data_IF_313666439245
#
_entry.id   IF_313666439245
#
_cell.length_a   1.000
_cell.length_b   1.000
_cell.length_c   1.000
_cell.angle_alpha   90.00
_cell.angle_beta   90.00
_cell.angle_gamma   90.00
#
_symmetry.space_group_name_H-M   'P 1'
#
loop_
_entity.id
_entity.type
_entity.pdbx_description
1 polymer ?
#
# COMPACT_ATOMS: atom_id res chain seq x y z
N UNK A 1 17.39 11.36 12.02
CA UNK A 1 17.43 10.33 10.29
C UNK A 1 19.09 11.08 9.51
N UNK A 2 19.63 10.65 9.00
CA UNK A 2 21.08 10.92 8.38
C UNK A 2 20.89 11.67 6.84
N UNK A 3 21.18 13.13 7.01
CA UNK A 3 21.38 14.17 5.43
C UNK A 3 20.87 13.22 4.70
N UNK A 4 21.87 12.14 4.25
CA UNK A 4 21.99 11.85 2.72
C UNK A 4 20.57 11.17 2.36
N UNK A 5 20.51 10.15 4.11
CA UNK A 5 18.35 9.53 3.48
C UNK A 5 17.78 10.54 3.16
N UNK A 6 17.80 11.75 4.29
CA UNK A 6 16.67 12.91 3.52
C UNK A 6 16.39 13.44 2.42
N UNK A 7 17.78 13.33 1.66
CA UNK A 7 17.94 14.37 0.45
C UNK A 7 18.08 13.03 -0.64
N UNK A 8 18.49 11.47 -0.29
CA UNK A 8 17.35 10.77 -1.44
C UNK A 8 15.89 10.70 -1.19
N UNK A 9 15.21 10.81 -0.11
CA UNK A 9 14.02 10.77 0.09
C UNK A 9 12.98 11.79 -0.57
N UNK A 10 13.86 12.96 -0.55
CA UNK A 10 13.28 13.97 -1.43
C UNK A 10 13.41 14.04 -2.92
N UNK A 11 14.67 13.91 -3.19
CA UNK A 11 14.31 13.48 -4.46
C UNK A 11 13.86 12.59 -5.56
N UNK A 12 14.00 11.34 -4.77
CA UNK A 12 12.62 10.28 -5.05
C UNK A 12 11.67 10.87 -5.32
N UNK A 13 11.02 11.90 -4.08
CA UNK A 13 9.50 12.19 -3.98
C UNK A 13 9.26 13.56 -5.00
N UNK A 14 10.15 14.05 -5.33
CA UNK A 14 10.41 14.98 -6.53
C UNK A 14 9.85 14.44 -8.01
N UNK A 15 10.76 13.20 -8.14
CA UNK A 15 10.65 12.55 -9.47
C UNK A 15 9.45 11.99 -9.34
N UNK A 16 8.78 11.50 -8.14
CA UNK A 16 7.20 10.76 -8.40
C UNK A 16 6.45 11.93 -8.49
N UNK A 17 6.58 13.11 -8.04
CA UNK A 17 5.45 14.24 -8.20
C UNK A 17 6.20 14.58 -9.60
N UNK A 18 6.86 14.06 -10.46
CA UNK A 18 6.46 15.08 -11.42
C UNK A 18 6.71 14.15 -12.75
N UNK A 19 7.00 12.47 -12.53
CA UNK A 19 6.54 11.58 -13.58
C UNK A 19 5.18 10.86 -13.43
N UNK A 20 4.89 10.33 -12.06
CA UNK A 20 3.88 8.92 -11.60
C UNK A 20 2.59 10.18 -11.07
N UNK A 21 2.57 10.78 -10.30
CA UNK A 21 1.32 11.28 -9.67
C UNK A 21 0.27 11.86 -11.05
N UNK A 22 1.11 13.29 -11.77
CA UNK A 22 -0.15 13.52 -12.89
C UNK A 22 -0.63 12.21 -13.76
N UNK A 23 0.10 11.37 -14.00
CA UNK A 23 -0.26 9.89 -14.90
C UNK A 23 -1.37 9.63 -13.51
N UNK A 24 -1.31 9.23 -13.05
CA UNK A 24 -2.01 8.46 -12.14
C UNK A 24 -3.47 9.44 -11.50
N UNK A 25 -2.93 10.67 -11.01
CA UNK A 25 -4.07 12.32 -11.23
C UNK A 25 -5.03 12.55 -12.51
N UNK A 26 -4.57 11.83 -13.83
CA UNK A 26 -5.38 12.43 -14.80
C UNK A 26 -6.35 11.10 -15.03
N UNK A 27 -5.60 9.87 -14.83
CA UNK A 27 -6.54 8.56 -14.54
C UNK A 27 -8.09 8.60 -13.80
N UNK A 28 -7.30 8.87 -12.44
CA UNK A 28 -8.24 9.07 -11.32
C UNK A 28 -9.53 10.13 -11.22
N UNK A 29 -9.19 11.22 -11.68
CA UNK A 29 -10.15 12.33 -12.66
C UNK A 29 -11.20 11.74 -13.04
N UNK A 30 -11.00 10.87 -13.96
CA UNK A 30 -11.92 10.43 -15.18
C UNK A 30 -12.73 9.55 -14.36
N UNK A 31 -12.10 8.62 -13.28
CA UNK A 31 -12.34 7.53 -13.01
C UNK A 31 -13.18 7.52 -11.75
N UNK A 32 -13.09 8.58 -10.97
CA UNK A 32 -13.41 8.04 -10.15
C UNK A 32 -14.83 9.58 -9.34
N UNK A 33 -15.80 8.74 -9.13
CA UNK A 33 -17.30 9.89 -8.90
C UNK A 33 -16.75 10.96 -7.85
N UNK A 34 -17.73 12.24 -8.02
CA UNK A 34 -17.43 13.19 -6.67
C UNK A 34 -17.37 12.78 -5.34
N UNK A 35 -18.05 11.47 -4.84
CA UNK A 35 -17.79 11.25 -3.84
C UNK A 35 -17.32 10.12 -3.23
N UNK A 36 -16.16 9.21 -4.01
CA UNK A 36 -16.13 7.94 -4.52
C UNK A 36 -15.54 7.13 -2.36
N UNK A 37 -15.65 6.24 -2.45
CA UNK A 37 -15.36 5.28 -1.27
C UNK A 37 -13.94 4.71 -1.48
N UNK A 38 -12.78 4.76 -0.70
CA UNK A 38 -11.44 4.45 -1.07
C UNK A 38 -11.17 3.50 0.41
N UNK A 39 -10.71 2.18 0.24
CA UNK A 39 -9.63 1.53 0.85
C UNK A 39 -8.04 1.79 0.79
N UNK A 40 -7.59 2.44 1.57
CA UNK A 40 -6.28 2.04 1.68
C UNK A 40 -5.43 1.52 2.54
N UNK A 41 -4.46 0.52 2.00
CA UNK A 41 -4.14 -0.21 2.85
C UNK A 41 -2.59 0.03 2.83
N UNK A 42 -2.20 0.18 3.87
CA UNK A 42 -0.46 0.37 4.17
C UNK A 42 -0.59 2.38 3.89
N UNK A 43 -0.91 2.79 4.99
CA UNK A 43 -1.24 4.40 4.78
C UNK A 43 -0.05 4.76 4.88
N UNK A 44 1.02 4.50 5.36
CA UNK A 44 2.39 5.09 5.76
C UNK A 44 2.17 6.51 6.32
N UNK A 45 2.75 7.30 5.67
CA UNK A 45 2.65 8.97 6.69
C UNK A 45 1.05 9.19 5.71
N UNK A 46 0.36 9.30 5.20
CA UNK A 46 -0.85 9.49 4.58
C UNK A 46 -0.66 9.56 2.91
N UNK A 47 0.62 9.53 2.45
CA UNK A 47 0.71 9.88 0.74
C UNK A 47 -0.47 9.59 -0.40
N UNK A 48 -1.20 8.79 0.01
CA UNK A 48 -2.54 8.30 -0.77
C UNK A 48 -3.34 8.75 -0.67
N UNK A 49 -3.75 9.25 0.99
CA UNK A 49 -5.09 9.95 1.38
C UNK A 49 -4.97 11.42 1.16
N UNK A 50 -3.62 12.34 0.90
CA UNK A 50 -3.36 13.48 0.24
C UNK A 50 -3.79 13.52 -1.05
N UNK A 51 -3.04 12.28 -1.81
CA UNK A 51 -3.24 12.33 -3.05
C UNK A 51 -4.92 11.97 -3.77
N UNK A 52 -5.59 11.04 -3.15
CA UNK A 52 -7.04 11.02 -3.19
C UNK A 52 -7.92 12.54 -2.78
N UNK A 53 -7.56 12.99 -1.79
CA UNK A 53 -8.25 14.40 -1.27
C UNK A 53 -8.30 15.08 -2.32
N UNK A 54 -6.34 15.03 -2.52
CA UNK A 54 -6.42 16.32 -3.73
C UNK A 54 -7.48 15.94 -5.00
N UNK A 55 -8.27 15.50 -4.99
CA UNK A 55 -8.76 14.85 -6.32
C UNK A 55 -10.03 15.23 -5.96
N UNK A 56 -10.64 14.63 -5.22
CA UNK A 56 -11.97 14.37 -4.42
C UNK A 56 -12.06 14.66 -3.02
N UNK A 57 -12.08 15.95 -2.45
CA UNK A 57 -11.98 16.03 -1.14
C UNK A 57 -12.88 15.81 -0.44
N UNK A 58 -14.14 15.11 -0.77
CA UNK A 58 -15.18 14.51 -0.03
C UNK A 58 -14.96 12.77 -0.39
N UNK A 59 -13.77 12.61 -0.69
CA UNK A 59 -13.55 10.98 -0.86
C UNK A 59 -13.97 10.59 0.95
N UNK A 60 -14.48 9.12 0.92
CA UNK A 60 -14.79 8.14 2.09
C UNK A 60 -13.91 7.49 2.32
N UNK A 61 -12.49 7.71 3.03
CA UNK A 61 -11.66 7.06 3.16
C UNK A 61 -11.22 6.05 4.31
N UNK A 62 -11.58 4.15 4.19
CA UNK A 62 -10.91 4.04 5.60
C UNK A 62 -9.44 3.77 4.80
N UNK A 63 -8.94 3.98 5.97
CA UNK A 63 -7.31 3.53 5.84
C UNK A 63 -6.77 2.83 7.15
N UNK A 64 -5.57 1.77 6.27
CA UNK A 64 -4.71 0.94 7.00
C UNK A 64 -3.34 1.54 7.77
N UNK A 65 -2.99 1.27 8.74
CA UNK A 65 -1.98 1.51 9.43
C UNK A 65 -0.79 0.81 10.56
N UNK A 66 -0.17 -0.18 9.97
CA UNK A 66 -0.38 -1.42 11.32
C UNK A 66 0.30 -0.99 12.44
N UNK A 67 1.50 0.14 11.56
CA UNK A 67 2.90 1.10 13.09
C UNK A 67 2.03 1.75 13.49
N UNK A 68 2.15 1.80 14.78
CA UNK A 68 1.28 2.78 15.84
C UNK A 68 1.92 3.99 15.87
N UNK A 69 3.33 4.16 15.71
CA UNK A 69 3.90 5.66 15.16
C UNK A 69 3.44 6.51 14.69
N UNK A 70 3.19 5.55 12.95
CA UNK A 70 2.57 6.30 11.85
C UNK A 70 1.15 6.37 12.06
N UNK A 71 0.37 5.29 12.60
CA UNK A 71 -0.83 6.03 12.97
C UNK A 71 -1.15 7.06 14.36
N UNK A 72 -0.72 7.30 15.44
CA UNK A 72 -0.87 8.43 15.63
C UNK A 72 -0.54 9.60 14.39
N UNK A 73 0.91 10.13 14.04
CA UNK A 73 0.87 10.38 13.29
C UNK A 73 -0.63 11.30 12.29
N UNK A 74 -0.84 9.81 11.36
CA UNK A 74 -2.05 10.17 10.57
C UNK A 74 -3.51 11.26 11.85
N UNK A 75 -3.44 10.20 12.84
CA UNK A 75 -4.40 10.26 13.56
C UNK A 75 -4.75 11.95 13.77
N UNK A 76 -3.38 12.37 14.12
CA UNK A 76 -3.46 14.49 14.06
C UNK A 76 -3.41 14.90 13.23
N UNK A 77 -2.70 13.93 11.62
CA UNK A 77 -2.61 14.56 10.40
C UNK A 77 -4.19 15.13 9.74
N UNK A 78 -5.05 13.71 10.33
CA UNK A 78 -6.23 14.09 9.81
C UNK A 78 -7.06 14.64 10.92
N UNK A 79 -7.00 14.86 11.95
CA UNK A 79 -8.20 15.36 13.19
C UNK A 79 -8.59 16.55 12.54
N UNK A 80 -10.27 16.04 12.99
CA UNK A 80 -11.47 16.73 12.63
C UNK A 80 -12.09 15.99 11.50
N UNK A 81 -11.43 15.68 10.47
CA UNK A 81 -11.85 15.14 8.73
C UNK A 81 -12.79 14.08 9.40
N UNK A 82 -13.88 14.05 9.11
CA UNK A 82 -15.11 13.41 9.26
C UNK A 82 -15.47 12.01 8.64
N UNK A 83 -14.67 13.11 6.72
CA UNK A 83 -14.73 11.53 6.01
C UNK A 83 -13.50 10.58 6.10
N UNK A 84 -12.57 10.57 7.19
CA UNK A 84 -11.67 9.60 7.03
C UNK A 84 -11.82 9.20 8.39
N UNK A 85 -11.36 7.29 8.03
CA UNK A 85 -11.50 6.69 9.34
C UNK A 85 -10.50 5.62 9.06
N UNK A 86 -9.54 5.83 10.20
CA UNK A 86 -8.12 5.27 10.79
C UNK A 86 -8.08 4.05 11.44
N UNK A 87 -7.67 3.43 10.56
CA UNK A 87 -7.65 1.40 11.47
C UNK A 87 -5.84 0.91 11.98
N UNK A 88 -5.57 1.26 12.98
CA UNK A 88 -4.48 0.70 13.45
C UNK A 88 -4.52 -1.02 13.64
N UNK A 89 -4.53 -1.55 12.32
CA UNK A 89 -4.40 -3.00 12.26
C UNK A 89 -3.94 -3.08 10.85
N UNK A 90 -2.98 -4.65 11.22
CA UNK A 90 -2.56 -4.80 9.67
C UNK A 90 -3.47 -6.04 8.97
N UNK A 91 -3.07 -5.73 7.57
CA UNK A 91 -4.13 -6.43 6.86
C UNK A 91 -3.73 -8.11 6.36
N UNK A 92 -3.99 -8.89 6.31
CA UNK A 92 -3.27 -10.00 6.21
C UNK A 92 -4.52 -11.34 5.40
N UNK A 93 -4.11 -12.93 4.94
CA UNK A 93 -5.26 -13.75 5.27
C UNK A 93 -5.94 -13.86 6.38
N UNK A 94 -5.61 -13.54 7.85
CA UNK A 94 -5.95 -14.22 8.69
C UNK A 94 -6.34 -12.95 9.89
N UNK A 95 -7.32 -13.37 11.10
CA UNK A 95 -7.26 -12.74 12.14
C UNK A 95 -5.65 -13.47 12.84
N UNK A 96 -4.83 -12.70 13.21
CA UNK A 96 -3.69 -13.48 13.76
C UNK A 96 -2.72 -12.72 13.79
N UNK A 97 -1.48 -12.55 14.91
CA UNK A 97 -0.29 -11.64 15.39
C UNK A 97 0.83 -12.09 14.55
N UNK A 98 1.25 -10.60 13.80
CA UNK A 98 2.10 -11.46 12.47
C UNK A 98 3.30 -9.90 13.31
N UNK A 99 4.85 -10.91 13.09
CA UNK A 99 6.26 -9.75 13.01
C UNK A 99 6.07 -8.74 12.57
N UNK A 100 5.74 -7.44 12.58
CA UNK A 100 6.36 -6.06 11.32
C UNK A 100 7.39 -5.82 11.55
N UNK A 101 8.19 -5.44 10.29
CA UNK A 101 9.73 -5.44 10.62
C UNK A 101 9.71 -3.80 10.09
N UNK A 102 9.98 -2.72 10.80
CA UNK A 102 10.47 -1.58 10.98
C UNK A 102 11.13 -1.18 10.05
N UNK A 103 11.33 -0.64 9.24
CA UNK A 103 12.63 -0.10 8.42
C UNK A 103 12.83 1.27 8.50
N UNK A 104 14.46 1.20 8.71
CA UNK A 104 15.02 2.85 8.97
C UNK A 104 14.60 3.85 7.89
N UNK A 105 13.78 3.33 6.72
CA UNK A 105 13.17 4.26 5.92
C UNK A 105 11.71 4.71 5.92
N UNK A 106 10.94 3.74 6.70
CA UNK A 106 9.45 4.10 7.04
C UNK A 106 8.89 4.16 6.08
N UNK A 107 9.40 4.16 4.92
CA UNK A 107 8.63 4.09 3.68
C UNK A 107 8.50 2.21 3.16
N UNK A 108 9.34 1.51 3.74
CA UNK A 108 9.29 0.25 3.19
C UNK A 108 9.43 -0.61 4.23
N UNK A 109 8.69 -0.93 5.35
CA UNK A 109 8.06 -1.71 6.58
C UNK A 109 6.97 -2.48 6.00
N UNK A 110 7.22 -3.56 6.72
CA UNK A 110 6.45 -4.66 6.01
C UNK A 110 6.31 -5.58 6.79
N UNK A 111 5.27 -6.93 6.88
CA UNK A 111 5.10 -7.95 7.30
C UNK A 111 6.23 -9.42 6.98
N UNK A 112 6.45 -8.90 5.42
CA UNK A 112 7.62 -9.59 4.86
C UNK A 112 9.46 -9.43 5.64
N UNK A 113 9.55 -10.70 5.89
CA UNK A 113 11.46 -10.86 6.53
C UNK A 113 12.43 -10.08 5.11
N UNK A 114 13.39 -9.62 5.15
CA UNK A 114 14.26 -9.09 4.26
C UNK A 114 14.89 -10.17 4.00
N UNK A 115 15.02 -9.97 2.37
CA UNK A 115 15.99 -10.79 1.52
C UNK A 115 17.60 -10.57 1.73
N UNK A 116 18.33 -11.17 2.69
CA UNK A 116 20.09 -10.72 2.91
C UNK A 116 20.54 -10.88 1.62
N UNK A 117 20.42 -12.17 0.91
CA UNK A 117 20.90 -12.53 -0.13
C UNK A 117 20.45 -11.46 -1.56
N UNK A 118 19.68 -10.76 -1.20
CA UNK A 118 19.35 -9.83 -2.38
C UNK A 118 20.39 -8.69 -2.85
N UNK A 119 20.85 -8.99 -4.01
CA UNK A 119 21.32 -7.68 -4.96
C UNK A 119 21.09 -6.59 -4.94
N UNK A 120 19.70 -5.92 -5.03
CA UNK A 120 18.39 -5.44 -5.07
C UNK A 120 18.47 -4.90 -3.46
N UNK A 121 18.90 -5.62 -2.32
CA UNK A 121 18.57 -4.71 -1.05
C UNK A 121 20.15 -4.60 -0.48
N UNK A 122 21.10 -4.56 -1.58
CA UNK A 122 22.32 -5.20 -1.18
C UNK A 122 23.05 -3.19 -1.55
N UNK A 123 22.15 -3.57 -3.03
CA UNK A 123 22.55 -2.01 -3.67
C UNK A 123 21.99 -1.07 -3.08
N UNK A 124 20.41 -1.03 -2.62
CA UNK A 124 19.63 -0.19 -1.59
C UNK A 124 20.39 0.17 -0.32
N UNK A 125 21.22 -0.95 0.38
CA UNK A 125 21.75 -0.35 1.71
C UNK A 125 23.40 0.24 1.43
N UNK A 126 23.67 0.15 -0.05
CA UNK A 126 24.92 0.85 -0.17
C UNK A 126 24.78 2.35 -0.32
N UNK A 127 23.43 2.31 -1.26
CA UNK A 127 22.80 3.54 -1.14
C UNK A 127 22.26 4.49 -0.01
N UNK A 128 22.02 3.89 0.63
CA UNK A 128 21.86 4.46 2.25
C UNK A 128 22.92 5.04 2.93
N UNK A 129 24.19 3.91 2.32
CA UNK A 129 25.60 4.42 3.77
C UNK A 129 24.99 3.18 4.73
N UNK A 130 24.33 2.00 4.70
CA UNK A 130 24.37 1.11 6.11
C UNK A 130 24.62 -0.14 5.44
N UNK A 131 24.33 -1.03 5.97
CA UNK A 131 24.86 -2.66 5.90
C UNK A 131 23.16 -3.03 5.45
N UNK A 132 23.33 -4.14 4.77
CA UNK A 132 21.76 -4.73 4.59
C UNK A 132 21.12 -4.75 5.63
N UNK A 133 21.43 -5.70 6.80
CA UNK A 133 20.94 -6.08 8.11
C UNK A 133 21.22 -5.13 9.26
N UNK A 134 21.37 -3.75 8.94
CA UNK A 134 20.90 -2.60 9.52
C UNK A 134 19.63 -1.92 9.13
N UNK A 135 19.02 -2.28 7.64
CA UNK A 135 17.75 -1.66 7.27
C UNK A 135 16.60 -2.17 8.19
N UNK A 136 16.68 -3.03 8.73
CA UNK A 136 15.30 -2.95 9.87
C UNK A 136 16.07 -2.74 11.00
N UNK A 137 14.97 -1.42 11.69
CA UNK A 137 15.82 -1.03 12.99
C UNK A 137 15.16 -1.40 14.02
N UNK A 138 13.69 -2.24 14.13
CA UNK A 138 13.32 -2.52 14.97
C UNK A 138 12.18 -3.63 14.51
N UNK A 139 11.32 -4.24 15.23
CA UNK A 139 10.22 -5.39 15.27
C UNK A 139 9.20 -5.30 16.44
N UNK A 140 8.17 -5.63 15.52
CA UNK A 140 6.36 -5.19 16.52
C UNK A 140 6.00 -6.77 16.53
N UNK A 141 5.00 -7.20 17.17
CA UNK A 141 3.78 -7.78 16.98
C UNK A 141 2.49 -6.92 16.99
N UNK A 142 2.25 -7.60 16.05
CA UNK A 142 0.97 -6.37 14.82
C UNK A 142 -0.73 -7.55 14.93
N UNK A 143 -1.10 -6.88 15.49
CA UNK A 143 -2.87 -7.96 15.12
C UNK A 143 -3.31 -7.40 13.38
N UNK A 144 -3.35 -8.60 12.92
CA UNK A 144 -4.07 -8.24 11.79
C UNK A 144 -5.68 -8.46 11.67
N UNK A 145 -6.04 -8.25 10.86
CA UNK A 145 -7.58 -8.63 10.03
C UNK A 145 -7.68 -8.96 8.83
N UNK A 146 -9.00 -9.52 8.18
CA UNK A 146 -9.46 -10.20 6.57
C UNK A 146 -10.00 -8.81 6.62
N UNK A 147 -9.61 -8.27 5.30
CA UNK A 147 -10.41 -7.30 4.89
C UNK A 147 -11.67 -7.80 4.46
N UNK A 148 -12.10 -8.91 4.21
CA UNK A 148 -13.87 -9.35 3.76
C UNK A 148 -14.44 -8.98 5.28
N UNK A 149 -13.74 -9.72 6.25
CA UNK A 149 -14.24 -9.96 7.57
C UNK A 149 -14.87 -8.61 8.07
N UNK A 150 -13.61 -7.45 7.97
CA UNK A 150 -13.78 -5.82 8.28
C UNK A 150 -14.85 -5.68 7.40
N UNK A 151 -15.19 -5.53 5.92
CA UNK A 151 -16.18 -5.27 5.09
C UNK A 151 -17.28 -5.46 5.55
N UNK A 152 -17.79 -6.97 5.70
CA UNK A 152 -19.11 -7.58 6.52
C UNK A 152 -19.45 -6.66 7.27
N UNK A 153 -18.24 -6.63 8.14
CA UNK A 153 -19.04 -6.14 9.89
C UNK A 153 -19.38 -4.76 9.90
N UNK A 154 -18.43 -4.26 8.81
CA UNK A 154 -18.58 -2.53 8.73
C UNK A 154 -20.24 -2.27 7.95
N UNK A 155 -20.64 -3.67 7.53
CA UNK A 155 -21.95 -3.55 6.03
C UNK A 155 -21.49 -2.97 4.60
N UNK A 156 -20.41 -2.60 3.85
CA UNK A 156 -19.61 -2.23 3.33
C UNK A 156 -20.39 -2.87 1.76
N UNK A 157 -20.92 -2.24 1.22
CA UNK A 157 -21.43 -2.97 -0.54
C UNK A 157 -20.91 -2.43 -1.55
N UNK A 158 -20.20 -1.18 -1.25
CA UNK A 158 -19.93 -1.08 -2.47
C UNK A 158 -18.01 0.04 -2.12
N UNK A 159 -16.76 -0.11 -3.01
CA UNK A 159 -15.95 0.90 -3.04
C UNK A 159 -15.02 0.52 -4.36
N UNK A 160 -15.12 2.04 -4.45
CA UNK A 160 -14.69 2.41 -5.60
C UNK A 160 -13.18 2.31 -5.45
N UNK A 161 -12.55 2.32 -4.77
CA UNK A 161 -11.11 1.72 -5.11
C UNK A 161 -10.50 1.23 -3.86
N UNK A 162 -9.97 -0.03 -4.33
CA UNK A 162 -9.38 -0.50 -2.86
C UNK A 162 -7.82 -0.53 -3.03
N UNK A 163 -6.77 0.48 -2.90
CA UNK A 163 -5.39 0.36 -2.95
C UNK A 163 -4.57 -0.61 -1.70
N UNK A 164 -3.94 -1.52 -2.28
CA UNK A 164 -3.04 -2.24 -1.26
C UNK A 164 -1.21 -1.95 -1.32
N UNK A 165 -0.63 -1.53 -0.87
CA UNK A 165 0.99 -1.05 -0.84
C UNK A 165 1.57 -1.90 0.40
N UNK A 166 1.46 -2.23 0.93
CA UNK A 166 2.29 -3.41 1.92
C UNK A 166 3.52 -3.76 2.00
N UNK A 167 4.06 -3.70 0.64
CA UNK A 167 6.14 -3.92 0.35
C UNK A 167 6.15 -5.14 0.88
N UNK A 168 5.52 -6.09 -0.20
CA UNK A 168 5.65 -7.69 -0.33
C UNK A 168 4.38 -8.52 0.18
N UNK A 169 3.32 -8.05 0.99
CA UNK A 169 2.69 -8.55 1.39
C UNK A 169 1.02 -8.66 0.61
N UNK A 170 0.71 -8.31 -0.29
CA UNK A 170 0.19 -8.20 -1.35
C UNK A 170 -1.46 -9.10 -1.17
N UNK A 171 -0.40 -10.32 -1.74
CA UNK A 171 -1.32 -11.96 -1.83
C UNK A 171 -1.96 -12.45 -0.42
N UNK A 172 -1.28 -11.65 0.46
CA UNK A 172 -1.85 -12.24 1.78
C UNK A 172 -3.38 -11.30 2.06
N UNK A 173 -2.75 -10.01 1.37
CA UNK A 173 -4.09 -9.01 1.77
C UNK A 173 -5.56 -9.51 1.02
N UNK A 174 -5.13 -9.99 -0.61
CA UNK A 174 -6.30 -10.59 -1.08
C UNK A 174 -6.54 -11.92 -1.01
N UNK A 175 -5.77 -13.02 -0.33
CA UNK A 175 -6.61 -14.00 0.08
C UNK A 175 -7.43 -13.75 1.62
N UNK A 176 -7.20 -12.31 1.94
CA UNK A 176 -7.81 -12.22 2.97
C UNK A 176 -8.98 -11.69 2.88
N UNK A 177 -9.50 -11.41 1.42
CA UNK A 177 -10.35 -10.64 0.51
C UNK A 177 -11.52 -11.34 0.22
N UNK A 178 -10.46 -12.80 -0.75
CA UNK A 178 -11.55 -13.16 -1.97
C UNK A 178 -11.77 -14.47 -0.86
N UNK A 179 -13.22 -15.00 -1.25
CA UNK A 179 -13.72 -14.88 -1.94
C UNK A 179 -14.60 -13.58 -1.38
N UNK A 180 -15.31 -12.29 -2.07
CA UNK A 180 -16.14 -12.17 -1.36
C UNK A 180 -17.55 -11.57 -2.49
N UNK A 181 -19.00 -11.90 -1.16
CA UNK A 181 -19.70 -11.51 -1.60
C UNK A 181 -21.06 -10.65 -0.56
N UNK A 182 -21.48 -10.07 -1.20
CA UNK A 182 -22.64 -8.54 -0.74
C UNK A 182 -21.22 -7.32 -0.65
N UNK A 183 -20.51 -7.13 -1.48
CA UNK A 183 -19.48 -6.17 -1.61
C UNK A 183 -19.07 -6.35 -3.00
N UNK A 184 -19.52 -5.24 -3.58
CA UNK A 184 -18.73 -4.98 -5.30
C UNK A 184 -17.33 -3.95 -4.74
N UNK A 185 -16.48 -4.46 -5.27
CA UNK A 185 -15.21 -3.54 -5.50
C UNK A 185 -14.85 -3.12 -7.38
N UNK A 186 -14.97 -1.60 -7.22
CA UNK A 186 -14.55 -1.22 -8.84
C UNK A 186 -13.43 -1.37 -9.30
N UNK A 187 -12.49 -1.33 -8.30
CA UNK A 187 -10.75 -1.25 -8.71
C UNK A 187 -9.93 -1.50 -7.38
N UNK A 188 -9.51 -2.14 -8.06
CA UNK A 188 -8.02 -2.79 -6.77
C UNK A 188 -6.53 -2.16 -7.82
N UNK A 189 -6.21 -1.42 -6.66
CA UNK A 189 -4.64 -0.62 -6.77
C UNK A 189 -3.20 -1.59 -6.59
N UNK A 190 -2.43 -1.92 -7.05
CA UNK A 190 -1.57 -2.58 -6.19
C UNK A 190 0.01 -2.06 -7.28
N UNK A 191 1.10 -1.52 -6.14
CA UNK A 191 2.18 -2.04 -6.60
C UNK A 191 2.99 -3.38 -6.92
N UNK A 192 3.68 -2.91 -8.22
CA UNK A 192 4.43 -3.97 -8.64
C UNK A 192 6.01 -4.12 -8.62
N UNK A 193 6.30 -4.86 -7.61
CA UNK A 193 7.76 -4.76 -7.39
C UNK A 193 8.15 -6.22 -8.00
N UNK A 194 9.44 -5.37 -9.01
CA UNK A 194 10.17 -6.54 -9.86
C UNK A 194 11.39 -6.70 -9.17
N UNK A 195 11.41 -6.42 -7.52
CA UNK A 195 12.54 -6.86 -7.13
C UNK A 195 12.71 -8.02 -6.10
N UNK A 196 13.85 -8.67 -5.52
CA UNK A 196 13.94 -9.96 -4.65
C UNK A 196 14.19 -9.30 -3.56
N UNK A 197 13.74 -8.46 -3.14
CA UNK A 197 13.80 -7.58 -1.34
C UNK A 197 13.73 -8.36 -0.31
N UNK A 198 12.35 -8.89 -0.81
CA UNK A 198 11.88 -9.88 0.35
C UNK A 198 11.80 -11.44 0.58
N UNK A 199 11.87 -12.34 1.52
CA UNK A 199 11.63 -13.48 1.34
C UNK A 199 10.57 -13.89 1.36
N UNK A 200 10.24 -15.15 0.01
CA UNK A 200 8.98 -15.71 -0.22
C UNK A 200 8.02 -14.56 -1.09
N UNK A 201 8.69 -13.37 -1.51
CA UNK A 201 8.14 -12.82 -2.39
C UNK A 201 6.87 -13.71 -3.01
N UNK A 202 5.81 -14.00 -3.21
CA UNK A 202 4.84 -14.14 -4.30
C UNK A 202 4.93 -13.77 -5.49
N UNK A 203 5.16 -14.47 -6.94
CA UNK A 203 5.41 -13.67 -8.32
C UNK A 203 4.04 -12.72 -8.36
N UNK A 204 4.31 -12.00 -8.98
CA UNK A 204 3.13 -11.23 -9.42
C UNK A 204 1.93 -11.47 -10.40
N UNK A 205 2.48 -12.40 -10.98
CA UNK A 205 1.45 -13.54 -11.95
C UNK A 205 0.74 -14.57 -11.08
N UNK A 206 0.89 -14.80 -9.81
CA UNK A 206 -0.04 -15.41 -8.84
C UNK A 206 -0.64 -14.60 -8.13
N UNK A 207 -0.49 -12.80 -8.00
CA UNK A 207 -1.50 -12.23 -7.69
C UNK A 207 -2.30 -11.68 -8.82
N UNK A 208 -1.90 -11.82 -10.19
CA UNK A 208 -2.53 -11.12 -11.24
C UNK A 208 -3.67 -12.34 -11.44
N UNK A 209 -3.67 -13.79 -11.44
CA UNK A 209 -3.96 -15.03 -11.47
C UNK A 209 -5.29 -14.97 -10.78
N UNK A 210 -4.75 -14.80 -8.93
CA UNK A 210 -6.15 -14.19 -8.32
C UNK A 210 -7.30 -13.55 -8.53
N UNK A 211 -6.36 -12.19 -9.23
CA UNK A 211 -7.15 -11.13 -9.62
C UNK A 211 -8.59 -11.54 -10.85
N UNK A 212 -7.89 -12.16 -11.69
CA UNK A 212 -8.29 -12.65 -12.93
C UNK A 212 -9.46 -14.18 -12.34
N UNK A 213 -8.93 -14.54 -11.29
CA UNK A 213 -10.16 -15.70 -11.00
C UNK A 213 -11.19 -15.21 -10.12
N UNK A 214 -11.02 -13.86 -10.01
CA UNK A 214 -12.22 -12.87 -9.13
C UNK A 214 -13.02 -12.05 -10.25
N UNK A 215 -12.29 -12.20 -11.61
CA UNK A 215 -12.96 -11.25 -12.51
C UNK A 215 -12.71 -9.65 -12.28
N UNK A 216 -11.33 -9.57 -12.16
CA UNK A 216 -10.92 -8.49 -12.29
C UNK A 216 -9.85 -8.47 -13.49
N UNK A 217 -9.60 -7.39 -14.61
CA UNK A 217 -8.60 -7.42 -14.97
C UNK A 217 -7.69 -6.16 -14.90
N UNK A 218 -6.55 -6.03 -16.23
CA UNK A 218 -5.95 -4.65 -16.12
C UNK A 218 -6.39 -3.81 -16.61
N UNK A 219 -6.89 -2.58 -16.40
CA UNK A 219 -7.21 -1.35 -16.52
C UNK A 219 -5.96 -0.28 -16.90
N UNK A 220 -4.59 -0.41 -15.97
CA UNK A 220 -4.28 0.35 -16.57
C UNK A 220 -2.68 -0.14 -15.60
N UNK A 221 -1.48 0.55 -15.90
CA UNK A 221 -0.45 0.45 -15.88
C UNK A 221 0.84 1.75 -15.53
N UNK A 222 0.85 1.70 -15.03
CA UNK A 222 1.67 3.20 -14.59
C UNK A 222 2.78 2.95 -14.03
N UNK A 223 4.34 3.35 -14.96
CA UNK A 223 5.54 3.26 -14.47
C UNK A 223 5.89 4.19 -13.47
N UNK A 224 6.52 4.32 -12.37
CA UNK A 224 7.31 4.91 -11.61
C UNK A 224 8.05 5.80 -11.98
N UNK A 225 8.67 7.39 -11.36
CA UNK A 225 9.64 7.92 -12.25
C UNK A 225 11.00 7.23 -11.96
N UNK A 226 11.38 6.54 -10.68
CA UNK A 226 12.35 6.11 -10.20
C UNK A 226 12.52 4.81 -9.89
N UNK A 227 13.09 3.21 -10.53
CA UNK A 227 13.27 2.42 -10.52
C UNK A 227 12.53 1.68 -11.18
N UNK A 228 12.21 0.02 -10.99
CA UNK A 228 11.42 -0.82 -12.11
C UNK A 228 10.13 -0.85 -10.99
N UNK A 229 9.43 -0.05 -10.74
CA UNK A 229 8.21 -0.31 -9.89
C UNK A 229 6.52 -0.04 -11.06
N UNK A 230 5.96 -0.43 -10.84
CA UNK A 230 5.18 -0.06 -11.56
C UNK A 230 3.11 -0.19 -10.81
N UNK A 231 2.74 0.61 -10.79
CA UNK A 231 1.29 0.56 -10.12
C UNK A 231 0.24 0.33 -11.31
N UNK A 232 -0.27 -0.99 -11.26
CA UNK A 232 -1.63 -1.54 -11.79
C UNK A 232 -2.70 -1.53 -11.00
N UNK A 233 -3.14 -0.96 -11.95
CA UNK A 233 -4.67 -0.92 -11.93
C UNK A 233 -5.80 -2.26 -12.18
N UNK A 234 -6.59 -2.78 -11.52
CA UNK A 234 -7.52 -3.56 -12.22
C UNK A 234 -8.78 -3.44 -11.96
N UNK A 235 -9.60 -3.95 -12.91
CA UNK A 235 -11.20 -2.97 -12.84
C UNK A 235 -11.65 -4.40 -12.71
N UNK A 236 -13.19 -4.42 -12.11
CA UNK A 236 -13.96 -5.51 -12.09
C UNK A 236 -14.34 -5.68 -13.38
N UNK A 237 -14.60 -6.63 -14.56
CA UNK A 237 -15.30 -6.93 -15.25
C UNK A 237 -16.88 -6.65 -15.34
#
# INVERSE_FOLDING_TARGET
MNKRIRLISYLIGLNEAIQFYPKLRRFYEQALPETPRIFDVGANKGQSLDFFLSIRPNAQITSFEPNPSLFQLLTHKYAGQANIRLVNKGVSHAKQVLTFYINKLDLTSSFEALNLDSKYLAKKAQVLGVKPTEIISDTLQIETICLRDYILEQKITHIDVLKIDTEGHELKCLKGLFPIEGCHIDRIQLENHQDDMYQNLDSFETIQALLQANGYEVERTIKHGFGNFYEMIFKKA
#
